data_IF_682135324719
#
_entry.id   IF_682135324719
#
_cell.length_a   1.000
_cell.length_b   1.000
_cell.length_c   1.000
_cell.angle_alpha   90.00
_cell.angle_beta   90.00
_cell.angle_gamma   90.00
#
_symmetry.space_group_name_H-M   'P 1'
#
loop_
_entity.id
_entity.type
_entity.pdbx_description
1 polymer ?
#
# COMPACT_ATOMS: atom_id res chain seq x y z
N UNK A 1 38.17 -18.80 -61.83
CA UNK A 1 37.19 -18.90 -61.03
C UNK A 1 37.50 -18.26 -59.60
N UNK A 2 36.64 -17.48 -59.74
CA UNK A 2 36.22 -16.68 -58.28
C UNK A 2 34.79 -15.68 -58.61
N UNK A 3 34.09 -17.08 -57.38
CA UNK A 3 32.59 -16.47 -57.10
C UNK A 3 32.45 -15.74 -56.29
N UNK A 4 30.93 -15.14 -56.38
CA UNK A 4 30.81 -13.61 -56.06
C UNK A 4 30.21 -13.89 -54.25
N UNK A 5 31.10 -13.14 -53.51
CA UNK A 5 30.72 -12.93 -51.49
C UNK A 5 29.65 -12.40 -51.80
N UNK A 6 28.73 -13.17 -51.17
CA UNK A 6 27.62 -12.72 -50.64
C UNK A 6 28.01 -12.20 -49.34
N UNK A 7 27.90 -10.85 -49.06
CA UNK A 7 27.45 -9.82 -48.19
C UNK A 7 26.80 -10.50 -46.88
N UNK A 8 26.93 -11.13 -46.05
CA UNK A 8 25.69 -11.71 -44.95
C UNK A 8 25.59 -10.07 -44.39
N UNK A 9 24.29 -9.48 -44.17
CA UNK A 9 24.14 -8.00 -43.20
C UNK A 9 23.78 -8.49 -41.81
N UNK A 10 24.34 -7.84 -41.26
CA UNK A 10 24.37 -7.86 -39.21
C UNK A 10 23.09 -7.25 -38.92
N UNK A 11 21.94 -8.42 -38.75
CA UNK A 11 20.85 -7.66 -37.63
C UNK A 11 20.92 -7.07 -36.32
N UNK A 12 20.84 -5.91 -36.07
CA UNK A 12 21.72 -5.31 -35.23
C UNK A 12 20.76 -6.01 -33.73
N UNK A 13 21.28 -6.41 -32.90
CA UNK A 13 20.75 -6.71 -31.32
C UNK A 13 19.99 -6.25 -30.71
N UNK A 14 18.84 -6.05 -30.30
CA UNK A 14 18.14 -5.13 -29.29
C UNK A 14 18.85 -5.00 -28.19
N UNK A 15 19.13 -3.63 -27.78
CA UNK A 15 19.66 -3.17 -26.30
C UNK A 15 18.44 -3.39 -25.70
N UNK A 16 18.56 -4.33 -24.73
CA UNK A 16 18.26 -4.51 -23.36
C UNK A 16 17.91 -3.12 -22.85
N UNK A 17 17.01 -2.43 -21.71
CA UNK A 17 17.50 -1.37 -21.01
C UNK A 17 17.44 -1.99 -19.62
N UNK A 18 18.43 -2.27 -18.51
CA UNK A 18 18.12 -2.40 -17.46
C UNK A 18 16.91 -2.02 -16.68
N UNK A 19 16.15 -2.54 -16.59
CA UNK A 19 15.02 -2.53 -15.25
C UNK A 19 15.15 -2.53 -13.54
N UNK A 20 15.42 -1.46 -12.81
CA UNK A 20 15.48 -1.98 -11.88
C UNK A 20 14.86 -2.84 -10.72
N UNK A 21 15.17 -2.89 -10.09
CA UNK A 21 14.51 -4.34 -9.29
C UNK A 21 13.53 -2.94 -8.04
N UNK A 22 12.37 -3.26 -8.20
CA UNK A 22 11.16 -2.50 -6.95
C UNK A 22 11.41 -3.00 -5.95
N UNK A 23 11.81 -4.21 -5.57
CA UNK A 23 10.81 -5.44 -4.46
C UNK A 23 10.79 -4.64 -3.03
N UNK A 24 11.96 -3.85 -2.83
CA UNK A 24 11.99 -3.79 -1.60
C UNK A 24 11.40 -2.11 -1.54
N UNK A 25 11.29 -1.51 -2.64
CA UNK A 25 10.48 0.05 -2.35
C UNK A 25 9.09 -0.47 -2.33
N UNK A 26 8.64 -1.55 -3.18
CA UNK A 26 7.21 -1.93 -2.82
C UNK A 26 7.24 -3.01 -1.38
N UNK A 27 7.81 -3.40 -0.71
CA UNK A 27 7.73 -3.63 0.53
C UNK A 27 7.66 -2.85 1.38
N UNK A 28 8.40 -1.84 1.20
CA UNK A 28 8.90 -1.11 1.83
C UNK A 28 6.94 0.15 2.00
N UNK A 29 6.68 0.47 0.55
CA UNK A 29 5.19 1.24 0.63
C UNK A 29 4.08 0.49 1.30
N UNK A 30 4.47 -1.10 0.79
CA UNK A 30 3.02 -1.62 1.68
C UNK A 30 3.29 -1.80 3.54
N UNK A 31 4.70 -1.93 3.80
CA UNK A 31 4.69 -2.31 5.24
C UNK A 31 4.11 -0.69 6.02
N UNK A 32 4.59 0.42 5.17
CA UNK A 32 4.29 1.48 5.82
C UNK A 32 2.94 2.05 5.44
N UNK A 33 2.46 1.79 4.39
CA UNK A 33 0.67 2.15 4.52
C UNK A 33 -0.03 1.30 5.53
N UNK A 34 0.70 0.16 5.90
CA UNK A 34 -0.51 -0.83 6.31
C UNK A 34 -0.34 -0.52 8.22
N UNK A 35 1.39 -0.06 8.45
CA UNK A 35 1.66 0.32 9.78
C UNK A 35 0.48 2.15 10.05
N UNK A 36 0.39 2.88 8.83
CA UNK A 36 -0.25 4.24 8.65
C UNK A 36 -1.57 3.66 8.91
N UNK A 37 -2.41 2.81 8.60
CA UNK A 37 -3.70 2.14 8.42
C UNK A 37 -3.60 1.96 10.02
N UNK A 38 -2.95 0.70 10.46
CA UNK A 38 -3.39 0.29 11.82
C UNK A 38 -3.34 1.45 12.55
N UNK A 39 -1.84 2.37 12.70
CA UNK A 39 -1.80 2.83 13.43
C UNK A 39 -3.30 4.44 13.78
N UNK A 40 -4.20 4.83 12.63
CA UNK A 40 -5.23 5.51 12.39
C UNK A 40 -6.47 4.61 13.08
N UNK A 41 -6.08 3.35 12.50
CA UNK A 41 -8.02 2.49 13.31
C UNK A 41 -7.17 2.56 14.84
N UNK A 42 -6.00 2.43 15.62
CA UNK A 42 -5.57 2.38 17.23
C UNK A 42 -5.94 4.04 17.32
N UNK A 43 -5.65 4.98 16.73
CA UNK A 43 -6.04 6.72 17.56
C UNK A 43 -7.78 6.44 17.72
N UNK A 44 -8.67 5.80 16.10
CA UNK A 44 -10.12 6.47 16.55
C UNK A 44 -10.19 5.30 17.44
N UNK A 45 -9.82 4.03 17.42
CA UNK A 45 -10.93 2.95 18.24
C UNK A 45 -9.99 3.28 20.13
N UNK A 46 -8.72 3.89 19.98
CA UNK A 46 -8.44 4.06 21.66
C UNK A 46 -8.09 5.41 22.22
N UNK A 47 -8.03 6.24 21.07
CA UNK A 47 -7.68 8.01 21.70
C UNK A 47 -8.43 8.53 21.09
N UNK A 48 -9.29 8.65 20.42
CA UNK A 48 -10.99 9.27 20.32
C UNK A 48 -11.56 8.89 20.61
N UNK A 49 -12.32 9.65 21.89
CA UNK A 49 -13.42 9.26 22.74
C UNK A 49 -14.80 9.67 21.64
N UNK A 50 -14.69 9.75 20.70
CA UNK A 50 -16.22 10.15 19.72
C UNK A 50 -16.24 11.45 19.85
N UNK A 51 -15.15 12.91 20.17
CA UNK A 51 -15.29 14.20 20.11
C UNK A 51 -15.24 14.46 18.71
N UNK A 52 -14.46 13.55 17.54
CA UNK A 52 -14.64 14.06 16.39
C UNK A 52 -15.88 12.89 15.02
N UNK A 53 -16.82 13.50 14.88
CA UNK A 53 -17.80 12.61 14.03
C UNK A 53 -17.52 13.03 12.79
N UNK A 54 -16.99 12.38 11.95
CA UNK A 54 -16.70 12.18 10.61
C UNK A 54 -17.56 12.30 9.80
N UNK A 55 -18.48 11.24 10.27
CA UNK A 55 -19.77 11.12 9.68
C UNK A 55 -21.13 11.57 10.30
N UNK A 56 -20.84 12.55 11.28
CA UNK A 56 -22.16 13.19 11.93
C UNK A 56 -22.68 12.21 12.98
N UNK A 57 -23.93 12.54 13.03
CA UNK A 57 -24.48 12.15 14.39
C UNK A 57 -25.13 10.30 13.84
N UNK A 58 -24.52 9.46 13.27
CA UNK A 58 -24.96 8.28 12.62
C UNK A 58 -24.98 7.78 13.75
N UNK A 59 -25.81 6.86 14.17
CA UNK A 59 -26.06 6.26 15.68
C UNK A 59 -25.11 4.58 14.87
N UNK A 60 -25.38 4.18 13.52
CA UNK A 60 -24.73 3.02 14.05
C UNK A 60 -23.40 2.74 13.53
N UNK A 61 -22.09 4.11 12.89
CA UNK A 61 -21.36 3.95 13.15
C UNK A 61 -20.72 4.31 14.40
N UNK A 62 -21.32 4.94 15.01
CA UNK A 62 -21.20 5.16 16.61
C UNK A 62 -21.23 4.23 17.36
N UNK A 63 -22.47 2.98 16.97
CA UNK A 63 -22.06 1.97 18.19
C UNK A 63 -21.05 0.89 17.53
N UNK A 64 -20.78 0.96 16.16
CA UNK A 64 -19.99 -0.28 15.56
C UNK A 64 -18.67 0.15 15.99
N UNK A 65 -18.00 1.79 16.25
CA UNK A 65 -16.77 1.78 16.45
C UNK A 65 -16.89 1.80 17.87
N UNK A 66 -18.05 2.32 18.82
CA UNK A 66 -18.03 2.11 20.43
C UNK A 66 -17.70 0.76 20.68
N UNK A 67 -18.16 -0.69 19.92
CA UNK A 67 -17.92 -1.87 20.07
C UNK A 67 -16.92 -2.20 19.75
N UNK A 68 -16.00 -2.16 19.50
CA UNK A 68 -14.85 -2.01 18.37
C UNK A 68 -13.94 -1.81 19.67
N UNK A 69 -13.89 -0.63 20.13
CA UNK A 69 -13.00 -0.19 21.36
C UNK A 69 -13.61 -1.00 22.43
N UNK A 70 -14.73 -1.38 23.03
CA UNK A 70 -15.09 -2.19 24.02
C UNK A 70 -14.07 -3.40 23.75
N UNK A 71 -14.19 -4.47 22.48
CA UNK A 71 -13.33 -5.32 21.65
C UNK A 71 -12.04 -5.49 22.11
N UNK A 72 -11.36 -4.27 22.29
CA UNK A 72 -10.40 -4.15 22.23
C UNK A 72 -9.46 -3.85 23.80
N UNK A 73 -10.47 -3.74 24.31
CA UNK A 73 -10.26 -3.46 26.10
C UNK A 73 -10.05 -2.22 25.98
N UNK A 74 -10.46 -1.30 25.55
CA UNK A 74 -9.96 0.01 26.18
C UNK A 74 -11.74 0.95 27.29
N UNK A 75 -11.28 1.53 28.16
CA UNK A 75 -12.40 1.98 28.55
C UNK A 75 -13.68 2.76 28.19
N UNK A 76 -14.98 2.74 28.17
CA UNK A 76 -15.51 3.88 28.21
C UNK A 76 -16.00 4.93 29.30
N UNK A 77 -15.44 5.97 28.84
CA UNK A 77 -16.23 7.02 30.06
C UNK A 77 -17.45 6.89 30.76
#
# INVERSE_FOLDING_TARGET
MTGPRTSEAVTPSPRALAVPNLSVASAALWLSLTVLLAGLAYYFLGYDQGVVSVFGENTYVHEFVHDSRHFLGFPCH
#
